data_IF_252454618933
#
_entry.id   IF_252454618933
#
_cell.length_a   1.000
_cell.length_b   1.000
_cell.length_c   1.000
_cell.angle_alpha   90.00
_cell.angle_beta   90.00
_cell.angle_gamma   90.00
#
_symmetry.space_group_name_H-M   'P 1'
#
loop_
_entity.id
_entity.type
_entity.pdbx_description
1 polymer ?
#
# COMPACT_ATOMS: atom_id res chain seq x y z
N UNK A 1 12.13 -5.90 -3.52
CA UNK A 1 11.45 -5.53 -2.11
C UNK A 1 9.89 -6.28 -1.82
N UNK A 2 10.17 -6.42 -0.90
CA UNK A 2 8.47 -6.67 -0.08
C UNK A 2 8.43 -6.07 1.27
N UNK A 3 6.87 -5.44 0.58
CA UNK A 3 6.33 -4.75 1.88
C UNK A 3 5.39 -5.42 2.14
N UNK A 4 5.01 -5.29 3.31
CA UNK A 4 3.73 -6.01 3.74
C UNK A 4 3.18 -4.99 4.98
N UNK A 5 1.96 -5.12 5.13
CA UNK A 5 1.01 -4.40 5.80
C UNK A 5 -0.21 -5.20 6.56
N UNK A 6 -1.29 -4.96 7.17
CA UNK A 6 -2.29 -5.80 7.68
C UNK A 6 -3.56 -5.88 6.67
N UNK A 7 -3.29 -4.75 5.53
CA UNK A 7 -4.04 -4.66 4.78
C UNK A 7 -3.02 -3.73 3.28
N UNK A 8 -3.82 -4.92 2.36
CA UNK A 8 -3.18 -4.26 0.81
C UNK A 8 -3.99 -3.41 0.08
N UNK A 9 -4.69 -2.51 -0.64
CA UNK A 9 -5.48 -2.00 -1.25
C UNK A 9 -5.44 -2.23 -2.85
N UNK A 10 -5.32 -3.03 -3.67
CA UNK A 10 -5.13 -2.79 -4.83
C UNK A 10 -6.02 -4.11 -5.81
N UNK A 11 -6.89 -3.40 -6.43
CA UNK A 11 -7.92 -3.52 -7.08
C UNK A 11 -9.20 -4.30 -6.23
N UNK A 12 -8.60 -5.19 -5.27
CA UNK A 12 -9.79 -5.41 -4.35
C UNK A 12 -8.66 -5.68 -2.60
N UNK A 13 -9.25 -5.98 -1.51
CA UNK A 13 -9.12 -5.56 -0.69
C UNK A 13 -7.89 -6.97 -0.30
N UNK A 14 -7.41 -6.95 0.66
CA UNK A 14 -6.34 -8.15 0.58
C UNK A 14 -5.67 -7.73 2.12
N UNK A 15 -5.98 -9.05 3.19
CA UNK A 15 -5.52 -9.07 4.45
C UNK A 15 -4.36 -9.74 4.43
N UNK A 16 -3.27 -8.98 4.98
CA UNK A 16 -2.38 -9.83 5.25
C UNK A 16 -0.93 -9.98 3.89
N UNK A 17 -0.99 -9.58 3.33
CA UNK A 17 -0.65 -9.86 1.92
C UNK A 17 0.79 -8.48 2.10
N UNK A 18 1.50 -9.15 1.11
CA UNK A 18 2.88 -8.14 0.74
C UNK A 18 2.97 -7.81 -0.92
N UNK A 19 3.59 -6.13 -1.31
CA UNK A 19 3.66 -6.14 -2.43
C UNK A 19 5.05 -6.56 -2.27
N UNK A 20 4.93 -7.05 -3.78
CA UNK A 20 6.78 -7.16 -4.61
C UNK A 20 6.53 -6.20 -5.34
N UNK A 21 8.19 -5.44 -4.89
CA UNK A 21 8.59 -4.62 -6.19
C UNK A 21 9.98 -4.53 -6.63
N UNK A 22 10.35 -4.23 -7.63
CA UNK A 22 11.67 -4.60 -7.76
C UNK A 22 12.97 -3.63 -7.49
N UNK A 23 13.80 -3.83 -8.12
CA UNK A 23 15.00 -2.59 -7.66
C UNK A 23 14.52 -1.25 -7.60
N UNK A 24 13.63 -1.15 -9.12
CA UNK A 24 13.52 0.02 -9.76
C UNK A 24 11.87 0.85 -8.83
N UNK A 25 11.67 0.00 -8.23
CA UNK A 25 9.92 0.63 -7.75
C UNK A 25 8.89 0.03 -8.37
N UNK A 26 9.27 -0.94 -9.73
CA UNK A 26 8.25 -1.53 -10.20
C UNK A 26 7.39 -2.63 -9.37
N UNK A 27 6.03 -2.51 -10.10
CA UNK A 27 5.15 -3.30 -8.85
C UNK A 27 5.19 -4.86 -10.37
N UNK A 28 5.38 -5.70 -9.05
CA UNK A 28 5.33 -7.27 -9.97
C UNK A 28 3.73 -8.00 -9.51
N UNK A 29 3.33 -7.27 -8.20
CA UNK A 29 2.34 -8.31 -7.36
C UNK A 29 2.04 -8.65 -5.94
N UNK A 30 0.95 -8.46 -5.73
CA UNK A 30 0.48 -8.73 -4.08
C UNK A 30 0.33 -10.49 -4.04
N UNK A 31 1.05 -10.75 -2.82
CA UNK A 31 0.91 -12.15 -2.44
C UNK A 31 0.71 -12.09 -1.27
N UNK A 32 -0.29 -13.11 -0.56
CA UNK A 32 -0.11 -13.74 0.62
C UNK A 32 1.13 -13.57 1.37
N UNK A 33 1.46 -13.23 2.53
CA UNK A 33 2.03 -13.43 4.32
C UNK A 33 1.68 -14.53 4.89
N UNK A 34 1.88 -15.76 4.28
CA UNK A 34 1.69 -16.63 5.28
C UNK A 34 2.90 -17.04 6.14
N UNK A 35 3.50 -16.67 5.62
CA UNK A 35 4.71 -16.75 7.24
C UNK A 35 6.08 -15.50 7.07
N UNK A 36 6.53 -15.56 8.04
CA UNK A 36 7.83 -14.42 8.23
C UNK A 36 8.71 -14.63 6.69
N UNK A 37 8.72 -13.87 5.74
CA UNK A 37 9.51 -13.92 5.21
C UNK A 37 10.84 -12.70 5.45
N UNK A 38 11.85 -13.47 5.05
CA UNK A 38 13.23 -12.97 5.02
C UNK A 38 12.88 -11.62 4.11
N UNK A 39 13.64 -10.13 4.06
CA UNK A 39 13.93 -9.50 3.66
C UNK A 39 12.34 -8.26 3.63
N UNK A 40 11.19 -8.59 3.96
CA UNK A 40 10.15 -8.11 3.85
C UNK A 40 9.75 -6.74 5.01
N UNK A 41 9.26 -6.40 4.72
CA UNK A 41 9.43 -4.71 5.71
C UNK A 41 8.06 -4.72 5.94
N UNK A 42 7.52 -4.79 7.11
CA UNK A 42 6.00 -4.59 7.68
C UNK A 42 5.50 -3.33 8.10
N UNK A 43 4.38 -2.74 7.96
CA UNK A 43 4.23 -1.61 7.96
C UNK A 43 2.55 -1.79 8.64
N UNK A 44 2.29 -1.03 9.89
CA UNK A 44 0.61 -1.26 10.19
C UNK A 44 0.28 -0.13 9.51
N UNK A 45 -1.38 -0.44 9.31
CA UNK A 45 -1.88 0.09 8.26
C UNK A 45 -2.77 -0.53 7.15
N UNK A 46 -2.50 0.09 6.58
CA UNK A 46 -2.96 -0.18 4.88
C UNK A 46 -2.48 0.62 3.78
N UNK A 47 -1.28 -0.49 2.46
CA UNK A 47 -0.61 -0.24 1.51
C UNK A 47 -1.70 0.01 0.07
N UNK A 48 -1.66 1.11 -0.31
CA UNK A 48 -2.00 1.42 -1.80
C UNK A 48 -1.33 1.80 -2.98
N UNK A 49 -1.41 1.05 -3.55
CA UNK A 49 -0.04 1.34 -4.89
C UNK A 49 -1.04 2.28 -5.58
N UNK A 50 -0.43 3.09 -5.77
CA UNK A 50 -0.75 4.19 -6.90
C UNK A 50 0.36 4.45 -8.24
N UNK A 51 0.02 4.00 -9.28
CA UNK A 51 0.83 4.64 -10.71
C UNK A 51 1.65 5.50 -10.87
N UNK A 52 2.71 5.32 -10.54
CA UNK A 52 3.64 6.88 -10.53
C UNK A 52 4.02 8.17 -11.43
N UNK A 53 3.27 7.84 -12.32
CA UNK A 53 2.34 8.63 -13.38
C UNK A 53 1.06 9.81 -12.60
N UNK A 54 0.61 9.23 -11.72
CA UNK A 54 -0.60 9.33 -11.15
C UNK A 54 0.37 11.30 -10.23
N UNK A 55 -0.79 12.63 -10.76
CA UNK A 55 -0.10 13.41 -10.19
C UNK A 55 -0.28 12.90 -8.50
N UNK A 56 0.11 13.98 -7.59
CA UNK A 56 0.35 13.16 -6.23
C UNK A 56 -1.28 13.88 -5.69
N UNK A 57 -1.61 13.02 -4.88
CA UNK A 57 -2.97 12.69 -4.31
C UNK A 57 -3.14 12.67 -2.65
N UNK A 58 -4.21 13.29 -2.63
CA UNK A 58 -4.46 13.26 -1.17
C UNK A 58 -5.43 11.93 -0.68
N UNK A 59 -5.42 11.94 0.60
CA UNK A 59 -6.41 11.17 1.60
C UNK A 59 -7.63 11.03 0.80
N UNK A 60 -8.44 12.13 0.61
CA UNK A 60 -9.71 12.11 0.72
C UNK A 60 -9.86 11.05 -0.86
N UNK A 61 -8.96 11.61 -1.78
CA UNK A 61 -9.29 11.05 -3.45
C UNK A 61 -8.13 9.60 -2.93
N UNK A 62 -7.73 8.93 -2.34
CA UNK A 62 -7.37 7.97 -2.18
C UNK A 62 -8.13 7.12 -1.45
N UNK A 63 -9.21 7.09 -0.56
CA UNK A 63 -10.13 6.89 0.09
C UNK A 63 -11.47 6.59 -0.85
N UNK A 64 -11.80 7.64 -1.43
CA UNK A 64 -12.86 7.48 -2.60
C UNK A 64 -12.69 6.51 -4.13
N UNK A 65 -11.83 6.51 -4.57
CA UNK A 65 -10.99 6.41 -5.67
C UNK A 65 -9.72 4.87 -5.41
N UNK A 66 -9.49 4.75 -4.47
CA UNK A 66 -8.78 3.27 -4.30
C UNK A 66 -8.91 2.63 -5.50
N UNK A 67 -10.29 1.93 -5.64
CA UNK A 67 -10.59 0.71 -6.49
C UNK A 67 -10.13 0.83 -7.97
N UNK A 68 -10.28 2.36 -8.81
CA UNK A 68 -10.48 2.54 -9.99
C UNK A 68 -8.92 3.22 -10.00
N UNK A 69 -8.09 3.60 -9.16
CA UNK A 69 -6.62 4.25 -9.45
C UNK A 69 -5.48 2.39 -9.23
N UNK A 70 -6.54 1.86 -8.43
CA UNK A 70 -5.15 0.81 -8.63
C UNK A 70 -5.82 -0.59 -9.62
N UNK A 71 -6.76 -0.20 -10.20
CA UNK A 71 -7.23 -0.95 -11.43
C UNK A 71 -6.61 -1.21 -12.41
N UNK A 72 -5.41 0.00 -12.95
CA UNK A 72 -4.52 0.65 -13.49
C UNK A 72 -3.16 -0.24 -13.55
N UNK A 73 -3.37 -0.63 -12.50
CA UNK A 73 -1.75 -1.86 -12.16
C UNK A 73 -1.66 -3.02 -12.93
N UNK A 74 -0.50 -2.91 -13.42
CA UNK A 74 -0.10 -3.88 -13.88
C UNK A 74 1.52 -4.38 -13.80
N UNK A 75 2.04 -6.02 -13.57
CA UNK A 75 3.53 -5.86 -13.21
C UNK A 75 4.29 -5.05 -14.00
N UNK A 76 5.45 -4.53 -13.90
CA UNK A 76 6.41 -3.72 -14.36
C UNK A 76 5.84 -2.32 -14.24
N UNK A 77 4.66 -2.17 -13.98
CA UNK A 77 4.16 -0.55 -13.28
C UNK A 77 5.00 0.08 -12.67
N UNK A 78 6.13 1.43 -12.94
CA UNK A 78 6.29 1.83 -11.45
C UNK A 78 5.14 2.52 -10.83
N UNK A 79 5.32 2.46 -9.31
CA UNK A 79 4.37 2.57 -8.39
C UNK A 79 4.81 3.27 -7.55
N UNK A 80 3.91 4.15 -6.76
CA UNK A 80 4.38 5.30 -5.41
C UNK A 80 2.92 4.40 -4.48
N UNK A 81 3.78 4.18 -3.32
CA UNK A 81 3.13 3.22 -2.32
C UNK A 81 2.48 4.34 -1.26
N UNK A 82 1.07 4.06 -1.26
CA UNK A 82 0.42 4.77 -0.16
C UNK A 82 0.35 4.54 1.21
N UNK A 83 0.84 4.52 2.19
CA UNK A 83 0.78 4.02 3.72
C UNK A 83 -0.53 4.85 4.36
N UNK A 84 -1.49 4.03 4.81
CA UNK A 84 -2.44 4.61 5.68
C UNK A 84 -2.53 4.40 6.73
N UNK A 85 -2.47 4.78 7.63
CA UNK A 85 -2.04 4.57 8.97
C UNK A 85 -2.85 5.47 10.19
N UNK A 86 -3.20 4.48 11.83
CA UNK A 86 -4.86 5.25 12.10
C UNK A 86 -6.09 4.80 12.20
N UNK A 87 -5.68 3.59 11.12
CA UNK A 87 -7.33 3.18 10.52
C UNK A 87 -7.44 1.90 11.76
N UNK A 88 -8.90 2.16 12.61
CA UNK A 88 -9.07 1.03 13.12
C UNK A 88 -9.41 -0.52 12.44
N UNK A 89 -8.45 -1.20 12.63
CA UNK A 89 -8.20 -2.86 11.72
C UNK A 89 -9.30 -3.78 11.62
N UNK A 90 -10.29 -3.54 12.60
CA UNK A 90 -11.17 -4.23 13.15
C UNK A 90 -12.06 -3.87 11.89
N UNK A 91 -12.53 -2.41 11.65
CA UNK A 91 -13.13 -2.29 10.37
C UNK A 91 -12.57 -1.76 9.32
N UNK A 92 -12.36 -2.83 8.52
CA UNK A 92 -11.49 -2.52 7.10
C UNK A 92 -12.34 -1.57 6.22
N UNK A 93 -13.90 -1.28 6.69
CA UNK A 93 -14.43 -0.08 6.17
C UNK A 93 -14.39 0.96 6.55
N UNK A 94 -13.98 2.00 5.99
CA UNK A 94 -13.42 3.23 7.00
C UNK A 94 -14.70 4.08 6.78
N UNK A 95 -14.43 4.52 7.53
CA UNK A 95 -15.85 5.58 7.92
C UNK A 95 -14.65 6.89 7.57
N UNK A 96 -15.55 7.69 7.13
CA UNK A 96 -14.57 8.91 6.64
C UNK A 96 -14.38 9.99 7.94
N UNK A 97 -14.61 9.33 8.80
CA UNK A 97 -14.56 10.15 10.13
C UNK A 97 -13.60 9.32 10.81
N UNK A 98 -12.93 8.68 10.58
CA UNK A 98 -11.72 8.67 11.08
C UNK A 98 -10.55 9.08 10.77
N UNK A 99 -9.45 9.31 11.92
CA UNK A 99 -8.27 10.08 12.06
C UNK A 99 -7.10 9.16 11.04
N UNK A 100 -6.89 9.50 9.87
CA UNK A 100 -6.21 8.40 9.23
C UNK A 100 -4.50 9.51 9.30
N UNK A 101 -3.65 8.96 9.46
CA UNK A 101 -2.16 9.37 8.86
C UNK A 101 -2.14 8.64 7.12
N UNK A 102 -1.81 9.86 6.27
CA UNK A 102 -1.07 9.04 5.00
C UNK A 102 0.11 9.42 4.93
N UNK A 103 0.94 8.59 4.47
CA UNK A 103 2.84 9.00 4.20
C UNK A 103 2.89 8.15 2.48
N UNK A 104 3.47 8.80 1.60
CA UNK A 104 4.01 8.15 0.50
C UNK A 104 5.22 7.56 0.98
N UNK A 105 5.17 5.80 0.36
CA UNK A 105 6.80 5.38 0.91
C UNK A 105 7.54 5.80 -0.47
N UNK A 106 8.79 5.97 0.11
CA UNK A 106 9.98 6.37 -0.46
C UNK A 106 10.94 5.37 -0.69
N UNK A 107 11.80 4.81 -1.66
CA UNK A 107 12.69 4.12 -1.78
C UNK A 107 13.36 4.06 -0.37
N UNK A 108 13.91 5.28 0.26
CA UNK A 108 14.58 5.08 1.19
C UNK A 108 13.58 4.88 2.93
N UNK A 109 12.62 5.22 2.89
CA UNK A 109 11.44 4.81 3.52
C UNK A 109 11.18 3.41 3.50
N UNK A 110 10.96 2.57 2.52
CA UNK A 110 10.37 1.53 2.70
C UNK A 110 11.42 0.34 3.03
N UNK A 111 12.77 0.92 2.87
CA UNK A 111 13.89 0.10 3.74
C UNK A 111 13.96 0.25 4.88
N UNK A 112 13.51 1.02 5.75
CA UNK A 112 13.36 1.44 7.30
C UNK A 112 12.38 1.15 7.63
N UNK A 113 12.03 0.63 8.29
CA UNK A 113 10.67 0.29 9.22
C UNK A 113 10.52 1.82 10.12
N UNK A 114 9.95 2.57 9.53
CA UNK A 114 9.46 4.09 10.34
C UNK A 114 8.22 3.63 11.11
N UNK A 115 8.66 3.80 12.54
CA UNK A 115 7.15 3.50 13.58
C UNK A 115 6.43 4.69 13.33
#
# INVERSE_FOLDING_TARGET
RRIAAHYVWCKQVYRMHYIELDDNGAFHGVYPLNEEIAGTAFYDGVLVPVLSSEPAIGFKQVMGSWPALTEKITPGCSVHIYRLSGIPLASAKLGTDTAVAMATLRDSEVSLPSG
#
